data_IF_272400373336
#
_entry.id   IF_272400373336
#
_cell.length_a   1.000
_cell.length_b   1.000
_cell.length_c   1.000
_cell.angle_alpha   90.00
_cell.angle_beta   90.00
_cell.angle_gamma   90.00
#
_symmetry.space_group_name_H-M   'P 1'
#
loop_
_entity.id
_entity.type
_entity.pdbx_description
1 polymer ?
#
# COMPACT_ATOMS: atom_id res chain seq x y z
N UNK A 1 -28.26 -0.68 -24.88
CA UNK A 1 -29.39 -0.63 -23.22
C UNK A 1 -29.47 -1.70 -22.46
N UNK A 2 -28.60 -1.78 -21.16
CA UNK A 2 -28.70 -3.12 -20.99
C UNK A 2 -29.27 -2.89 -19.46
N UNK A 3 -30.34 -4.11 -19.50
CA UNK A 3 -31.56 -4.58 -18.50
C UNK A 3 -30.85 -4.95 -17.37
N UNK A 4 -30.52 -4.42 -16.56
CA UNK A 4 -30.24 -4.75 -15.18
C UNK A 4 -31.51 -5.89 -14.03
N UNK A 5 -31.98 -6.63 -14.52
CA UNK A 5 -32.86 -7.55 -14.09
C UNK A 5 -32.53 -8.72 -13.88
N UNK A 6 -31.51 -9.43 -13.04
CA UNK A 6 -31.56 -10.68 -12.78
C UNK A 6 -30.22 -10.25 -11.61
N UNK A 7 -30.50 -10.80 -10.31
CA UNK A 7 -29.10 -10.18 -9.22
C UNK A 7 -28.31 -11.52 -9.12
N UNK A 8 -27.48 -11.96 -10.01
CA UNK A 8 -26.46 -12.53 -9.70
C UNK A 8 -25.44 -11.98 -10.32
N UNK A 9 -24.48 -11.40 -8.92
CA UNK A 9 -23.18 -11.28 -8.68
C UNK A 9 -22.43 -11.60 -9.59
N UNK A 10 -21.97 -11.32 -10.34
CA UNK A 10 -20.60 -12.45 -11.33
C UNK A 10 -19.25 -12.33 -10.75
N UNK A 11 -19.44 -13.12 -10.02
CA UNK A 11 -18.07 -13.06 -8.65
C UNK A 11 -16.56 -13.37 -9.96
N UNK A 12 -15.31 -12.65 -10.28
CA UNK A 12 -14.60 -12.89 -10.97
C UNK A 12 -13.81 -13.36 -9.90
N UNK A 13 -13.64 -14.50 -10.20
CA UNK A 13 -12.64 -15.54 -9.58
C UNK A 13 -10.79 -15.78 -10.63
N UNK A 14 -10.29 -14.50 -9.89
CA UNK A 14 -8.93 -14.79 -10.04
C UNK A 14 -8.27 -15.88 -9.63
N UNK A 15 -8.41 -16.91 -11.04
CA UNK A 15 -7.39 -18.38 -10.80
C UNK A 15 -6.31 -18.17 -11.04
N UNK A 16 -5.06 -17.92 -10.07
CA UNK A 16 -3.68 -18.36 -9.84
C UNK A 16 -3.34 -19.56 -9.81
N UNK A 17 -3.49 -20.51 -11.25
CA UNK A 17 -2.91 -22.15 -11.25
C UNK A 17 -1.21 -21.63 -11.60
N UNK A 18 -0.48 -22.01 -10.57
CA UNK A 18 0.77 -22.78 -10.45
C UNK A 18 0.41 -23.96 -10.77
N UNK A 19 0.88 -24.23 -12.35
CA UNK A 19 0.84 -25.66 -12.48
C UNK A 19 2.85 -25.75 -12.55
N UNK A 20 2.96 -27.09 -12.16
CA UNK A 20 4.24 -27.80 -11.92
C UNK A 20 5.15 -28.27 -11.17
N UNK A 21 5.23 -29.22 -11.25
CA UNK A 21 6.16 -30.12 -10.57
C UNK A 21 7.37 -29.87 -9.52
N UNK A 22 7.38 -30.42 -8.64
CA UNK A 22 8.53 -29.47 -7.69
C UNK A 22 10.15 -30.06 -7.98
N UNK A 23 10.64 -30.24 -8.90
CA UNK A 23 11.79 -30.67 -9.36
C UNK A 23 12.25 -29.91 -10.64
N UNK A 24 12.35 -28.86 -11.06
CA UNK A 24 13.04 -28.02 -12.31
C UNK A 24 12.85 -26.50 -12.02
N UNK A 25 13.79 -26.08 -10.78
CA UNK A 25 14.22 -25.03 -11.01
C UNK A 25 15.48 -24.97 -10.81
N UNK A 26 15.82 -24.61 -12.31
CA UNK A 26 17.26 -24.41 -12.87
C UNK A 26 16.93 -22.83 -13.53
N UNK A 27 17.25 -22.16 -12.31
CA UNK A 27 17.20 -20.48 -13.12
C UNK A 27 18.14 -20.24 -14.34
N UNK A 28 18.14 -19.86 -15.63
CA UNK A 28 18.84 -19.43 -16.66
C UNK A 28 19.93 -18.42 -16.22
N UNK A 29 21.01 -18.14 -15.86
CA UNK A 29 21.70 -17.19 -15.56
C UNK A 29 21.60 -15.92 -16.69
N UNK A 30 21.17 -14.45 -16.06
CA UNK A 30 20.71 -13.73 -16.79
C UNK A 30 22.28 -12.78 -16.83
N UNK A 31 22.88 -12.70 -17.94
CA UNK A 31 23.98 -12.67 -19.02
C UNK A 31 23.86 -10.70 -18.47
N UNK A 32 24.52 -10.26 -17.85
CA UNK A 32 24.72 -8.66 -17.60
C UNK A 32 24.72 -7.85 -18.94
N UNK A 33 23.78 -7.94 -19.64
CA UNK A 33 23.76 -6.38 -20.67
C UNK A 33 22.73 -5.47 -20.03
N UNK A 34 23.02 -3.64 -20.06
CA UNK A 34 22.61 -2.41 -19.69
C UNK A 34 22.87 -1.80 -18.41
N UNK A 35 23.68 -2.29 -17.37
CA UNK A 35 24.41 -1.43 -16.41
C UNK A 35 24.82 -0.18 -17.20
N UNK A 36 24.89 0.26 -17.87
CA UNK A 36 25.07 1.57 -18.14
C UNK A 36 23.87 3.16 -18.90
N UNK A 37 22.45 2.84 -18.42
CA UNK A 37 21.86 4.19 -18.83
C UNK A 37 21.05 4.64 -17.96
N UNK A 38 21.95 4.52 -16.66
CA UNK A 38 21.47 6.08 -15.41
C UNK A 38 21.83 6.81 -15.28
N UNK A 39 22.46 7.53 -16.58
CA UNK A 39 23.87 8.90 -16.14
C UNK A 39 23.36 10.10 -17.32
N UNK A 40 22.04 10.28 -17.81
CA UNK A 40 21.16 10.95 -18.12
C UNK A 40 20.08 12.22 -18.01
N UNK A 41 19.79 11.98 -16.47
CA UNK A 41 19.08 12.51 -15.71
C UNK A 41 19.18 12.78 -14.78
N UNK A 42 19.38 14.24 -14.46
CA UNK A 42 20.18 14.81 -12.90
C UNK A 42 21.63 15.55 -12.82
N UNK A 43 21.28 16.95 -13.04
CA UNK A 43 22.79 17.36 -12.35
C UNK A 43 22.48 17.61 -11.27
N UNK A 44 23.08 16.73 -10.20
CA UNK A 44 24.01 16.89 -8.74
C UNK A 44 24.67 18.03 -8.63
N UNK A 45 25.12 19.10 -7.91
CA UNK A 45 25.96 19.68 -7.68
C UNK A 45 26.22 20.02 -5.95
N UNK A 46 27.20 19.33 -5.32
CA UNK A 46 27.67 19.08 -4.08
C UNK A 46 28.72 20.77 -3.29
N UNK A 47 28.29 21.00 -2.01
CA UNK A 47 28.90 21.88 -1.06
C UNK A 47 27.72 22.47 -0.21
N UNK A 48 27.45 22.38 0.67
CA UNK A 48 29.10 22.47 1.91
C UNK A 48 29.24 23.65 2.59
N UNK A 49 28.68 24.05 3.62
CA UNK A 49 28.98 25.11 4.46
C UNK A 49 27.84 25.90 5.64
N UNK A 50 28.03 25.34 6.68
CA UNK A 50 27.03 26.42 7.98
C UNK A 50 27.52 27.61 8.02
N UNK A 51 26.44 28.79 8.16
CA UNK A 51 27.05 29.86 8.97
C UNK A 51 27.56 30.06 10.15
N UNK A 52 28.55 30.33 10.77
CA UNK A 52 27.91 30.75 12.54
C UNK A 52 27.94 31.99 13.16
N UNK A 53 27.21 31.94 14.25
CA UNK A 53 26.73 33.13 15.32
C UNK A 53 25.91 34.54 14.48
N UNK A 54 24.67 34.68 15.81
CA UNK A 54 24.13 35.68 15.76
C UNK A 54 24.06 35.74 17.76
N UNK A 55 24.17 36.62 18.23
CA UNK A 55 24.45 37.06 19.96
C UNK A 55 22.92 37.58 19.99
N UNK A 56 22.58 37.03 21.50
CA UNK A 56 21.51 37.22 22.49
C UNK A 56 21.03 38.40 22.83
N UNK A 57 19.86 38.68 22.60
CA UNK A 57 18.61 39.23 23.70
C UNK A 57 17.95 38.27 24.78
N UNK A 58 18.14 39.02 26.01
CA UNK A 58 17.35 38.49 27.08
C UNK A 58 16.23 39.45 27.48
N UNK A 59 15.37 39.23 27.62
CA UNK A 59 13.92 39.75 27.98
C UNK A 59 12.76 39.69 27.88
N UNK A 60 11.49 39.30 29.04
CA UNK A 60 11.84 39.16 30.56
C UNK A 60 10.87 37.98 30.73
N UNK A 61 10.82 37.65 31.79
CA UNK A 61 10.41 36.61 32.72
C UNK A 61 8.98 36.75 33.28
N UNK A 62 7.89 36.25 32.70
CA UNK A 62 6.42 36.11 32.70
C UNK A 62 6.03 35.59 34.33
N UNK A 63 6.17 36.02 35.56
CA UNK A 63 5.59 35.85 36.60
C UNK A 63 3.97 36.24 36.73
N UNK A 64 3.16 34.54 37.33
CA UNK A 64 1.68 34.91 37.58
C UNK A 64 1.43 34.43 38.79
N UNK A 65 1.31 35.44 39.52
CA UNK A 65 0.41 34.53 41.12
C UNK A 65 -0.79 34.90 40.86
N UNK A 66 -1.19 34.23 41.56
CA UNK A 66 -2.70 34.63 42.10
C UNK A 66 -4.01 33.74 41.68
N UNK A 67 -4.60 32.65 41.93
CA UNK A 67 -5.02 32.25 43.31
C UNK A 67 -5.77 30.98 43.24
N UNK A 68 -6.06 30.65 44.79
CA UNK A 68 -6.75 29.42 45.00
C UNK A 68 -8.05 29.36 45.24
N UNK A 69 -8.87 28.50 44.64
CA UNK A 69 -9.99 27.50 45.39
C UNK A 69 -10.09 26.23 45.93
N UNK A 70 -9.90 26.37 47.12
CA UNK A 70 -9.96 25.32 47.83
C UNK A 70 -11.18 23.71 47.68
N UNK A 71 -10.90 22.67 47.59
CA UNK A 71 -11.99 21.89 47.43
C UNK A 71 -11.79 20.51 47.30
N UNK A 72 -11.53 19.54 48.55
CA UNK A 72 -11.02 18.33 49.09
C UNK A 72 -10.61 17.67 47.99
N UNK A 73 -9.03 17.11 48.37
CA UNK A 73 -8.13 16.44 47.40
C UNK A 73 -8.56 15.12 48.18
N UNK A 74 -8.23 13.45 47.63
CA UNK A 74 -7.19 13.11 48.49
C UNK A 74 -6.31 12.06 46.95
N UNK A 75 -5.16 12.36 47.03
CA UNK A 75 -4.10 12.00 46.23
C UNK A 75 -3.84 10.50 45.67
N UNK A 76 -3.54 10.86 44.34
CA UNK A 76 -2.07 9.64 44.20
C UNK A 76 -1.19 10.08 43.63
N UNK A 77 -0.49 9.87 44.32
CA UNK A 77 1.28 9.56 43.94
C UNK A 77 1.20 9.14 42.75
N UNK A 78 2.05 9.44 41.67
CA UNK A 78 2.58 8.93 41.06
C UNK A 78 3.89 8.74 42.27
N UNK A 79 3.36 6.89 42.09
CA UNK A 79 4.70 6.36 42.80
C UNK A 79 5.35 6.11 41.66
N UNK A 80 6.84 6.62 42.02
CA UNK A 80 7.98 5.96 40.81
C UNK A 80 8.17 4.87 40.13
N UNK A 81 7.00 4.74 39.31
CA UNK A 81 7.56 3.78 38.32
C UNK A 81 7.54 4.89 36.56
N UNK A 82 9.06 4.51 36.17
CA UNK A 82 9.74 4.42 35.35
C UNK A 82 8.83 3.04 34.45
N UNK A 83 7.47 3.20 34.36
CA UNK A 83 6.54 2.30 33.88
C UNK A 83 6.66 2.57 32.78
N UNK A 84 7.09 1.29 31.75
CA UNK A 84 6.56 1.23 30.60
C UNK A 84 5.34 2.03 29.98
N UNK A 85 5.09 2.25 28.87
CA UNK A 85 4.19 2.82 28.54
C UNK A 85 3.09 1.42 27.73
N UNK A 86 1.86 1.31 28.00
CA UNK A 86 1.37 0.19 27.67
C UNK A 86 0.70 0.58 26.49
N UNK A 87 0.80 -0.13 25.03
CA UNK A 87 -0.42 0.19 23.82
C UNK A 87 -1.45 -1.18 23.67
N UNK A 88 -2.10 -1.18 23.56
CA UNK A 88 -3.06 -2.21 23.12
C UNK A 88 -3.37 -1.79 21.54
N UNK A 89 -3.24 -2.99 21.03
CA UNK A 89 -3.72 -3.06 19.29
C UNK A 89 -4.95 -3.80 19.28
N UNK A 90 -6.15 -3.55 18.34
CA UNK A 90 -7.24 -4.53 18.58
C UNK A 90 -6.88 -5.02 16.81
N UNK A 91 -6.70 -6.19 16.49
CA UNK A 91 -6.64 -7.36 15.79
C UNK A 91 -5.18 -7.06 14.78
N UNK A 92 -4.66 -8.13 14.90
CA UNK A 92 -3.57 -8.69 14.34
C UNK A 92 -3.62 -8.77 12.66
N UNK A 93 -4.32 -8.27 11.99
CA UNK A 93 -4.39 -8.30 10.52
C UNK A 93 -3.05 -7.49 9.82
N UNK A 94 -2.52 -7.39 8.94
CA UNK A 94 -1.36 -6.19 8.04
C UNK A 94 -1.10 -4.82 8.94
N UNK A 95 -2.41 -4.43 9.30
CA UNK A 95 -2.11 -2.99 9.36
C UNK A 95 -1.61 -2.68 10.70
N UNK A 96 -2.30 -3.97 11.74
CA UNK A 96 -1.98 -3.66 13.12
C UNK A 96 -0.47 -4.62 13.31
N UNK A 97 0.05 -5.82 12.98
CA UNK A 97 1.63 -5.93 12.67
C UNK A 97 1.96 -4.75 12.64
N UNK A 98 2.25 -4.17 11.28
CA UNK A 98 2.74 -2.73 10.66
C UNK A 98 2.89 -1.92 11.67
N UNK A 99 1.63 -1.40 12.25
CA UNK A 99 1.66 -0.51 13.46
C UNK A 99 2.46 -1.23 14.74
N UNK A 100 2.54 -2.37 14.82
CA UNK A 100 2.78 -3.01 16.59
C UNK A 100 4.29 -3.11 16.38
N UNK A 101 5.01 -2.96 15.17
CA UNK A 101 6.50 -3.18 14.68
C UNK A 101 7.39 -1.94 14.88
N UNK A 102 6.07 -1.01 14.16
CA UNK A 102 6.73 0.33 13.97
C UNK A 102 6.90 0.96 15.59
N UNK A 103 5.74 0.89 15.97
CA UNK A 103 5.55 1.17 17.57
C UNK A 103 7.16 0.93 18.47
N UNK A 104 7.10 -0.40 18.39
CA UNK A 104 8.46 -1.08 19.15
C UNK A 104 9.54 -0.67 19.04
N UNK A 105 9.60 -0.35 17.44
CA UNK A 105 11.47 -0.02 16.95
C UNK A 105 11.18 1.09 17.88
N UNK A 106 9.97 2.29 17.19
CA UNK A 106 10.25 3.70 17.53
C UNK A 106 10.18 4.00 19.25
N UNK A 107 9.57 3.22 20.24
CA UNK A 107 9.41 3.19 21.65
C UNK A 107 9.91 2.01 22.06
N UNK A 108 11.47 1.81 22.51
CA UNK A 108 11.69 0.14 23.10
C UNK A 108 11.15 -0.01 24.17
N UNK A 109 11.44 1.07 25.17
CA UNK A 109 10.49 1.13 26.37
C UNK A 109 9.18 0.86 26.68
N UNK A 110 8.16 0.68 25.37
CA UNK A 110 6.78 0.46 25.44
C UNK A 110 6.28 -0.37 25.26
N UNK A 111 5.30 -1.19 26.04
CA UNK A 111 5.27 -2.35 25.76
C UNK A 111 3.93 -2.61 25.04
N UNK A 112 4.20 -3.25 24.26
CA UNK A 112 2.88 -3.31 22.74
C UNK A 112 2.28 -5.10 22.86
N UNK A 113 1.33 -4.71 23.18
CA UNK A 113 -0.06 -6.28 23.15
C UNK A 113 -1.20 -5.86 22.05
N UNK A 114 -1.03 -7.03 21.48
CA UNK A 114 -1.94 -6.90 19.91
C UNK A 114 -3.15 -8.06 20.52
N UNK A 115 -4.48 -7.80 20.42
CA UNK A 115 -5.76 -8.56 20.96
C UNK A 115 -6.33 -9.23 19.55
N UNK A 116 -6.22 -10.73 19.14
CA UNK A 116 -6.93 -11.26 17.64
C UNK A 116 -7.68 -12.20 18.17
N UNK A 117 -8.96 -12.06 17.54
CA UNK A 117 -10.07 -12.60 18.03
C UNK A 117 -9.98 -14.26 17.57
N UNK A 118 -9.15 -14.08 16.30
CA UNK A 118 -8.88 -15.57 16.17
C UNK A 118 -7.85 -16.17 16.41
N UNK A 119 -7.74 -17.62 16.03
CA UNK A 119 -6.67 -18.67 16.33
C UNK A 119 -4.91 -18.43 15.83
N UNK A 120 -4.76 -17.23 14.49
CA UNK A 120 -3.92 -16.65 14.43
C UNK A 120 -4.20 -15.14 13.81
N UNK A 121 -3.16 -14.75 13.42
CA UNK A 121 -2.81 -13.32 13.18
C UNK A 121 -2.99 -13.63 11.35
N UNK A 122 -2.58 -12.29 11.07
CA UNK A 122 -2.86 -12.00 9.65
C UNK A 122 -3.79 -11.57 8.64
N UNK A 123 -5.13 -11.79 9.77
CA UNK A 123 -6.48 -11.15 9.29
C UNK A 123 -6.61 -11.74 7.71
N UNK A 124 -6.65 -11.00 7.21
CA UNK A 124 -6.70 -11.64 5.36
C UNK A 124 -5.56 -12.29 4.97
N UNK A 125 -4.44 -11.71 5.18
CA UNK A 125 -3.18 -12.30 5.07
C UNK A 125 -3.31 -14.41 5.40
N UNK A 126 -4.06 -14.68 4.77
CA UNK A 126 -4.34 -16.28 5.10
C UNK A 126 -4.53 -17.65 3.82
N UNK A 127 -4.15 -18.27 4.20
CA UNK A 127 -4.21 -19.88 3.34
C UNK A 127 -4.82 -20.27 3.75
N UNK A 128 -5.80 -21.71 3.24
CA UNK A 128 -6.69 -22.79 3.34
C UNK A 128 -5.55 -23.91 2.60
N UNK A 129 -5.46 -25.00 3.41
CA UNK A 129 -5.10 -26.19 2.49
C UNK A 129 -6.32 -27.32 2.36
N UNK A 130 -5.86 -28.11 1.10
CA UNK A 130 -6.77 -28.69 0.84
C UNK A 130 -6.56 -30.26 0.13
N UNK A 131 -7.12 -31.04 0.28
CA UNK A 131 -6.91 -32.50 -0.19
C UNK A 131 -5.18 -33.34 0.53
N UNK A 132 -5.29 -32.80 2.01
CA UNK A 132 -4.25 -33.36 3.09
C UNK A 132 -2.95 -32.67 2.67
N UNK A 133 -2.98 -31.06 2.09
CA UNK A 133 -1.97 -30.18 1.65
C UNK A 133 -1.76 -30.26 1.00
N UNK A 134 -2.20 -30.86 -0.57
CA UNK A 134 -2.02 -31.37 -1.99
C UNK A 134 -2.33 -30.16 -2.39
N UNK A 135 -3.06 -28.81 -2.21
CA UNK A 135 -3.58 -28.09 -2.28
C UNK A 135 -3.64 -27.18 -1.35
N UNK A 136 -2.94 -25.79 -2.11
CA UNK A 136 -2.93 -24.29 -0.93
C UNK A 136 -3.91 -23.09 -1.64
N UNK A 137 -4.34 -22.48 -1.09
CA UNK A 137 -5.37 -21.08 -1.60
C UNK A 137 -5.09 -20.32 -0.69
N UNK A 138 -4.89 -19.06 -1.08
CA UNK A 138 -5.18 -17.65 -0.53
C UNK A 138 -6.39 -17.01 -0.45
N UNK A 139 -7.08 -16.72 0.77
CA UNK A 139 -7.82 -16.41 0.74
C UNK A 139 -8.04 -15.38 1.04
N UNK A 140 -7.44 -14.30 0.74
CA UNK A 140 -7.44 -12.73 0.84
C UNK A 140 -6.97 -12.52 -0.65
N UNK A 141 -5.71 -11.56 -0.42
CA UNK A 141 -5.24 -10.84 -1.26
C UNK A 141 -4.39 -12.20 -2.33
N UNK A 142 -4.10 -12.03 -3.78
CA UNK A 142 -3.46 -12.40 -4.93
C UNK A 142 -2.68 -11.78 -5.79
N UNK A 143 -2.55 -10.75 -5.18
CA UNK A 143 -1.23 -9.37 -6.08
C UNK A 143 -0.94 -8.49 -4.92
N UNK A 144 0.88 -8.54 -5.30
CA UNK A 144 1.33 -8.07 -4.52
C UNK A 144 2.21 -6.27 -5.47
N UNK A 145 1.31 -5.49 -5.58
CA UNK A 145 1.73 -4.18 -5.87
C UNK A 145 3.10 -3.76 -5.15
N UNK A 146 3.32 -2.68 -5.82
CA UNK A 146 4.52 -1.91 -5.02
C UNK A 146 5.03 -2.34 -3.74
N UNK A 147 6.26 -3.14 -4.56
CA UNK A 147 7.03 -4.23 -3.37
C UNK A 147 7.85 -3.26 -2.52
N UNK A 148 8.19 -1.97 -2.90
CA UNK A 148 8.76 -0.87 -1.93
C UNK A 148 8.50 -0.42 -0.66
N UNK A 149 7.24 -0.77 -0.89
CA UNK A 149 6.24 -0.24 0.13
C UNK A 149 6.44 -1.43 1.55
N UNK A 150 6.27 -2.72 0.89
CA UNK A 150 6.58 -3.73 1.51
C UNK A 150 8.23 -3.64 2.16
N UNK A 151 8.97 -3.43 1.48
CA UNK A 151 10.78 -3.27 2.09
C UNK A 151 10.52 -1.94 2.84
N UNK A 152 9.88 -0.35 2.88
CA UNK A 152 10.07 -0.04 3.50
C UNK A 152 9.13 -0.29 5.30
N UNK A 153 8.42 -0.96 4.92
CA UNK A 153 7.67 -1.11 6.09
C UNK A 153 8.64 -2.14 7.21
N UNK A 154 9.35 -3.11 6.33
CA UNK A 154 10.50 -3.91 7.10
C UNK A 154 11.25 -2.47 7.43
N UNK A 155 11.92 -2.23 6.83
CA UNK A 155 13.46 -1.75 7.51
C UNK A 155 12.42 -0.52 8.50
N UNK A 156 11.60 0.25 8.54
CA UNK A 156 10.84 0.78 9.09
C UNK A 156 10.87 0.08 10.59
N UNK A 157 11.06 -1.45 10.89
CA UNK A 157 11.19 -2.22 11.93
C UNK A 157 12.18 -2.48 12.23
N UNK A 158 13.39 -2.38 11.38
CA UNK A 158 15.12 -2.50 11.52
C UNK A 158 15.20 -4.45 10.78
N UNK A 159 14.04 -4.04 9.87
CA UNK A 159 14.90 -5.73 9.25
C UNK A 159 14.57 -5.53 7.65
N UNK A 160 14.98 -6.56 7.08
CA UNK A 160 14.72 -6.48 5.13
C UNK A 160 13.68 -7.42 5.07
N UNK A 161 13.13 -6.80 3.57
CA UNK A 161 12.14 -7.76 3.13
C UNK A 161 12.17 -9.39 2.92
N UNK A 162 13.55 -9.50 2.29
CA UNK A 162 13.90 -9.97 1.40
C UNK A 162 14.37 -11.30 2.20
N UNK A 163 14.88 -10.90 3.58
CA UNK A 163 15.55 -12.03 4.63
C UNK A 163 14.08 -12.69 5.31
N UNK A 164 13.24 -12.35 5.01
CA UNK A 164 11.62 -12.86 5.43
C UNK A 164 11.07 -13.63 4.52
N UNK A 165 10.67 -12.96 3.03
CA UNK A 165 9.51 -12.95 1.99
C UNK A 165 10.53 -13.41 0.96
N UNK A 166 10.68 -14.31 0.12
CA UNK A 166 10.63 -14.14 -1.63
C UNK A 166 9.61 -13.81 -1.77
N UNK A 167 9.86 -12.88 -2.74
CA UNK A 167 9.14 -12.45 -4.04
C UNK A 167 9.70 -12.40 -5.48
N UNK A 168 8.66 -13.03 -6.09
CA UNK A 168 8.97 -12.66 -7.63
C UNK A 168 8.21 -12.11 -8.35
N UNK A 169 8.73 -11.52 -9.48
CA UNK A 169 7.75 -10.95 -10.41
C UNK A 169 6.65 -11.97 -11.38
N UNK A 170 5.94 -11.92 -11.29
CA UNK A 170 4.86 -12.61 -12.47
C UNK A 170 4.90 -11.67 -13.91
N UNK A 171 4.91 -12.82 -14.57
CA UNK A 171 5.28 -12.54 -16.02
C UNK A 171 4.85 -13.63 -17.20
N UNK A 172 3.46 -13.44 -17.71
CA UNK A 172 3.25 -12.19 -17.99
C UNK A 172 2.47 -11.57 -16.53
N UNK A 173 2.03 -10.71 -16.68
CA UNK A 173 1.37 -10.30 -15.43
C UNK A 173 -0.36 -10.74 -15.13
N UNK A 174 -1.03 -10.80 -16.20
CA UNK A 174 -1.64 -11.36 -16.15
C UNK A 174 -2.32 -11.45 -17.97
N UNK A 175 -3.54 -12.40 -18.10
CA UNK A 175 -4.54 -12.56 -19.14
C UNK A 175 -5.63 -11.92 -19.14
N UNK A 176 -6.22 -11.20 -20.05
CA UNK A 176 -7.91 -11.22 -20.65
C UNK A 176 -8.15 -11.86 -21.88
N UNK A 177 -9.26 -12.47 -21.50
CA UNK A 177 -9.82 -13.83 -22.37
C UNK A 177 -11.35 -13.05 -22.53
N UNK A 178 -11.04 -12.79 -24.20
CA UNK A 178 -12.93 -12.60 -24.44
C UNK A 178 -13.16 -13.29 -25.40
N UNK A 179 -14.86 -13.11 -25.74
CA UNK A 179 -15.48 -14.38 -26.08
C UNK A 179 -15.21 -14.31 -27.34
N UNK A 180 -14.60 -13.41 -28.17
CA UNK A 180 -14.09 -12.97 -29.59
C UNK A 180 -12.68 -13.83 -29.71
N UNK A 181 -11.93 -14.23 -28.77
CA UNK A 181 -10.70 -15.15 -28.86
C UNK A 181 -9.39 -14.18 -29.28
N UNK A 182 -9.59 -12.75 -29.52
CA UNK A 182 -8.67 -11.76 -29.19
C UNK A 182 -8.22 -11.27 -27.59
N UNK A 183 -7.62 -12.30 -27.28
CA UNK A 183 -7.25 -12.63 -25.89
C UNK A 183 -5.90 -10.80 -26.08
N UNK A 184 -6.03 -10.91 -25.09
CA UNK A 184 -5.01 -9.76 -23.79
C UNK A 184 -3.76 -10.53 -23.14
N UNK A 185 -2.45 -10.37 -23.21
CA UNK A 185 -1.46 -10.80 -22.41
C UNK A 185 -0.68 -9.50 -21.81
N UNK A 186 -1.05 -8.61 -20.75
CA UNK A 186 -0.10 -7.77 -20.24
C UNK A 186 1.06 -7.83 -19.48
N UNK A 187 1.91 -7.26 -20.11
CA UNK A 187 3.24 -7.46 -19.19
C UNK A 187 4.01 -5.75 -19.17
N UNK A 188 5.33 -5.83 -18.12
CA UNK A 188 6.21 -5.18 -18.01
C UNK A 188 6.75 -4.87 -19.69
N UNK A 189 6.42 -5.58 -20.34
CA UNK A 189 7.37 -5.13 -21.89
C UNK A 189 6.70 -4.46 -22.23
N UNK A 190 6.61 -3.51 -23.04
CA UNK A 190 6.14 -2.78 -23.48
C UNK A 190 5.93 -3.52 -25.28
N UNK A 191 7.26 -4.55 -25.54
CA UNK A 191 7.06 -4.76 -26.94
C UNK A 191 6.07 -5.85 -27.31
N UNK A 192 6.11 -6.36 -25.92
CA UNK A 192 5.18 -7.82 -26.08
C UNK A 192 3.57 -7.29 -26.33
N UNK A 193 3.20 -6.14 -25.75
CA UNK A 193 1.83 -5.83 -25.58
C UNK A 193 1.91 -4.96 -27.15
N UNK A 194 2.55 -4.54 -27.63
CA UNK A 194 2.17 -3.60 -29.01
C UNK A 194 1.39 -4.37 -29.89
N UNK A 195 1.99 -5.74 -30.57
CA UNK A 195 1.17 -6.30 -31.70
C UNK A 195 -0.38 -6.65 -31.34
N UNK A 196 -0.31 -6.95 -29.63
CA UNK A 196 -1.99 -7.61 -29.30
C UNK A 196 -2.66 -6.17 -29.36
N UNK A 197 -1.86 -5.00 -28.86
CA UNK A 197 -2.65 -3.52 -28.97
C UNK A 197 -3.43 -3.10 -30.35
N UNK A 198 -2.21 -3.40 -31.29
CA UNK A 198 -3.05 -2.63 -33.04
C UNK A 198 -3.58 -3.92 -33.33
N UNK A 199 -3.33 -5.19 -32.95
CA UNK A 199 -4.51 -6.14 -33.47
C UNK A 199 -6.12 -5.99 -33.18
N UNK A 200 -5.86 -5.04 -31.80
CA UNK A 200 -7.22 -5.24 -31.26
C UNK A 200 -7.90 -3.90 -31.59
N UNK A 201 -6.97 -2.48 -31.75
CA UNK A 201 -7.43 -1.28 -32.31
C UNK A 201 -6.26 -0.60 -32.96
N UNK A 202 -6.54 -0.26 -34.02
CA UNK A 202 -5.61 0.69 -35.22
C UNK A 202 -4.96 1.97 -34.39
N UNK A 203 -4.13 1.79 -34.16
CA UNK A 203 -3.36 2.86 -33.19
C UNK A 203 -3.46 2.53 -31.78
N UNK A 204 -4.14 1.79 -31.10
CA UNK A 204 -4.06 1.51 -30.10
C UNK A 204 -3.10 1.39 -29.29
N UNK A 205 -1.68 1.23 -29.71
CA UNK A 205 -0.43 1.54 -29.18
C UNK A 205 -0.11 2.61 -28.68
N UNK A 206 -0.40 3.56 -29.64
CA UNK A 206 0.07 5.06 -29.79
C UNK A 206 -1.22 5.57 -28.83
N UNK A 207 -2.24 5.03 -28.97
CA UNK A 207 -3.47 5.35 -27.65
C UNK A 207 -2.69 5.10 -26.46
N UNK A 208 -2.02 3.98 -25.92
CA UNK A 208 -1.87 3.31 -24.84
C UNK A 208 -0.67 4.47 -24.28
N UNK A 209 0.38 4.45 -25.30
CA UNK A 209 1.59 5.29 -24.71
C UNK A 209 1.24 6.31 -24.18
N UNK A 210 0.33 7.34 -25.13
CA UNK A 210 -0.09 8.61 -24.38
C UNK A 210 -1.23 8.55 -22.69
N UNK A 211 -1.97 7.45 -22.69
CA UNK A 211 -2.61 6.73 -21.28
C UNK A 211 -1.57 6.73 -20.33
N UNK A 212 -0.62 6.42 -21.20
CA UNK A 212 0.38 5.69 -20.11
C UNK A 212 1.46 6.92 -19.44
N UNK A 213 1.77 8.16 -20.51
CA UNK A 213 1.98 9.31 -19.93
C UNK A 213 1.59 9.84 -19.31
N UNK A 214 -0.03 9.86 -19.27
CA UNK A 214 -0.74 10.61 -17.99
C UNK A 214 -0.98 9.91 -16.94
N UNK A 215 -1.17 8.30 -16.82
CA UNK A 215 -1.26 7.60 -15.74
C UNK A 215 0.45 7.95 -14.81
N UNK A 216 1.57 7.91 -15.37
CA UNK A 216 2.29 8.63 -14.85
C UNK A 216 2.55 9.53 -13.74
N UNK A 217 2.01 10.56 -15.17
CA UNK A 217 1.38 11.96 -14.45
C UNK A 217 0.91 12.04 -12.68
N UNK A 218 -0.10 10.96 -13.03
CA UNK A 218 -1.02 10.81 -11.70
C UNK A 218 -0.43 9.46 -11.08
N UNK A 219 0.34 8.89 -10.99
CA UNK A 219 1.34 8.05 -10.32
C UNK A 219 2.08 9.16 -9.63
N UNK A 220 3.30 9.68 -10.37
CA UNK A 220 3.77 10.49 -9.47
C UNK A 220 3.62 11.65 -8.49
N UNK A 221 2.53 12.36 -9.01
CA UNK A 221 1.80 13.29 -8.30
C UNK A 221 0.78 12.72 -7.76
N UNK A 222 0.03 11.53 -7.72
CA UNK A 222 -1.01 10.68 -6.83
C UNK A 222 -0.12 9.74 -5.36
N UNK A 223 0.40 9.38 -5.91
CA UNK A 223 1.42 8.42 -5.32
C UNK A 223 2.22 8.54 -4.19
N UNK A 224 3.44 9.47 -5.26
CA UNK A 224 4.67 9.69 -4.57
C UNK A 224 4.77 10.96 -3.37
N UNK A 225 3.48 11.90 -4.27
CA UNK A 225 3.36 13.32 -3.37
C UNK A 225 2.52 12.84 -2.18
N UNK A 226 3.58 13.05 -0.98
CA UNK A 226 3.14 13.14 0.25
C UNK A 226 2.00 13.59 0.27
N UNK A 227 1.47 14.70 0.21
CA UNK A 227 0.32 15.32 0.26
C UNK A 227 -0.65 14.65 0.57
N UNK A 228 -1.03 13.79 -0.85
CA UNK A 228 -2.22 12.75 -0.43
C UNK A 228 -2.27 11.42 0.54
N UNK A 229 -0.76 11.16 1.02
CA UNK A 229 -0.82 9.83 1.94
C UNK A 229 -0.21 10.28 2.89
N UNK A 230 0.04 11.29 3.64
CA UNK A 230 0.70 11.71 4.44
C UNK A 230 0.38 13.03 5.09
N UNK A 231 -0.72 13.71 5.19
CA UNK A 231 -1.14 14.78 6.02
C UNK A 231 -2.63 15.04 6.44
N UNK A 232 -2.84 15.08 8.04
CA UNK A 232 -4.14 15.16 8.49
C UNK A 232 -4.40 16.57 7.38
N UNK A 233 -5.87 16.60 7.58
CA UNK A 233 -6.71 16.92 6.85
C UNK A 233 -7.21 18.74 7.38
N UNK A 234 -6.14 19.37 6.64
CA UNK A 234 -6.87 20.66 6.63
C UNK A 234 -6.65 21.45 5.21
N UNK A 235 -8.04 22.24 4.95
CA UNK A 235 -8.03 22.51 3.55
C UNK A 235 -7.16 23.74 3.06
N UNK A 236 -6.29 24.18 4.53
CA UNK A 236 -5.33 25.36 4.34
C UNK A 236 -3.43 25.18 3.62
N UNK A 237 -3.95 23.54 3.71
CA UNK A 237 -2.56 23.10 3.43
C UNK A 237 -2.58 22.98 1.87
N UNK A 238 -3.71 22.99 1.25
CA UNK A 238 -3.52 22.73 -0.06
C UNK A 238 -3.39 24.61 -1.33
N UNK A 239 -3.05 25.24 -0.08
CA UNK A 239 -2.47 26.34 -0.50
C UNK A 239 -1.37 26.68 -0.97
N UNK A 240 -0.22 25.47 -0.31
CA UNK A 240 1.08 25.76 -0.19
C UNK A 240 1.81 26.18 -1.68
N UNK A 241 2.23 27.00 -2.04
CA UNK A 241 3.45 27.00 -3.24
C UNK A 241 3.93 25.62 -4.30
N UNK A 242 4.41 24.65 -3.15
CA UNK A 242 4.99 23.40 -3.55
C UNK A 242 3.69 22.48 -4.28
N UNK A 243 2.49 23.05 -3.44
CA UNK A 243 1.39 21.72 -4.10
C UNK A 243 1.24 22.69 -5.51
N UNK A 244 1.13 23.78 -5.60
CA UNK A 244 0.63 24.29 -6.88
C UNK A 244 1.72 23.92 -7.80
N UNK A 245 3.09 23.56 -7.55
CA UNK A 245 4.02 22.72 -8.70
C UNK A 245 3.96 21.51 -8.58
N UNK A 246 3.16 20.57 -7.83
CA UNK A 246 2.78 19.35 -7.84
C UNK A 246 1.41 19.23 -8.88
N UNK A 247 0.58 20.50 -8.86
CA UNK A 247 -0.74 20.97 -9.80
C UNK A 247 -0.51 21.50 -11.29
N UNK A 248 0.96 21.50 -11.09
CA UNK A 248 1.01 22.15 -12.39
C UNK A 248 0.81 21.19 -13.83
N UNK A 249 1.35 20.13 -13.65
CA UNK A 249 1.50 19.27 -14.89
C UNK A 249 0.17 18.16 -14.86
N UNK A 250 -0.65 18.29 -13.41
CA UNK A 250 -1.82 17.21 -13.26
C UNK A 250 -3.19 18.11 -13.82
N UNK A 251 -3.53 17.43 -14.87
CA UNK A 251 -5.01 17.37 -15.35
C UNK A 251 -6.30 17.07 -14.06
N UNK A 252 -6.78 18.23 -14.09
CA UNK A 252 -7.99 18.02 -12.85
C UNK A 252 -8.96 17.39 -13.22
N UNK A 253 -9.48 17.30 -14.39
CA UNK A 253 -10.00 16.68 -15.34
C UNK A 253 -10.00 14.81 -14.66
N UNK A 254 -8.72 14.42 -14.42
CA UNK A 254 -8.30 13.32 -13.60
C UNK A 254 -9.35 13.02 -12.28
N UNK A 255 -9.64 14.13 -11.40
CA UNK A 255 -10.48 14.09 -10.47
C UNK A 255 -12.26 13.88 -9.96
N UNK A 256 -12.57 14.49 -11.36
CA UNK A 256 -14.28 14.85 -11.53
C UNK A 256 -14.46 14.23 -12.43
N UNK A 257 -13.79 13.78 -13.88
CA UNK A 257 -14.55 12.89 -14.86
C UNK A 257 -14.15 11.07 -14.25
N UNK A 258 -14.86 10.52 -14.82
CA UNK A 258 -15.04 8.65 -14.64
C UNK A 258 -13.67 8.29 -15.38
N UNK A 259 -13.40 7.58 -14.86
CA UNK A 259 -11.88 7.01 -15.67
C UNK A 259 -12.21 6.18 -17.17
N UNK A 260 -14.01 5.39 -16.91
CA UNK A 260 -14.38 5.24 -18.33
C UNK A 260 -14.27 6.76 -19.64
N UNK A 261 -14.88 7.53 -18.95
CA UNK A 261 -15.23 8.75 -19.43
C UNK A 261 -13.54 9.26 -20.08
N UNK A 262 -12.56 9.33 -19.35
CA UNK A 262 -11.51 9.57 -19.68
C UNK A 262 -10.45 8.84 -20.50
N UNK A 263 -10.72 7.74 -20.71
CA UNK A 263 -10.37 6.35 -21.68
C UNK A 263 -10.92 6.55 -23.05
N UNK A 264 -11.64 7.67 -23.01
CA UNK A 264 -12.59 7.60 -24.28
C UNK A 264 -11.46 8.45 -24.93
N UNK A 265 -10.30 9.09 -24.53
CA UNK A 265 -9.28 10.21 -25.49
C UNK A 265 -8.27 9.25 -25.96
N UNK A 266 -8.22 7.78 -25.59
CA UNK A 266 -7.27 7.17 -25.88
C UNK A 266 -7.58 6.15 -26.62
N UNK A 267 -8.67 5.33 -26.36
CA UNK A 267 -9.40 4.10 -27.19
C UNK A 267 -10.44 4.53 -27.36
N UNK A 268 -10.49 4.05 -28.51
CA UNK A 268 -11.97 3.98 -29.83
C UNK A 268 -13.21 3.30 -29.46
N UNK A 269 -12.55 1.88 -28.80
CA UNK A 269 -12.87 0.36 -28.78
C UNK A 269 -13.47 -0.21 -27.27
N UNK A 270 -14.67 0.16 -26.92
CA UNK A 270 -15.04 -0.42 -25.56
C UNK A 270 -14.16 -1.55 -24.95
N UNK A 271 -13.13 -2.76 -25.82
CA UNK A 271 -12.45 -3.53 -25.53
C UNK A 271 -11.27 -2.95 -24.88
N UNK A 272 -10.44 -2.29 -25.36
CA UNK A 272 -9.05 -1.65 -24.48
C UNK A 272 -9.55 -0.82 -23.75
N UNK A 273 -10.40 0.30 -23.40
CA UNK A 273 -11.13 0.69 -22.39
C UNK A 273 -11.61 0.17 -21.51
N UNK A 274 -12.12 -0.98 -21.33
CA UNK A 274 -12.29 -2.00 -20.31
C UNK A 274 -11.18 -2.98 -19.79
N UNK A 275 -10.07 -3.33 -21.04
CA UNK A 275 -9.10 -3.71 -20.36
C UNK A 275 -8.12 -3.03 -19.85
N UNK A 276 -7.89 -1.36 -20.20
CA UNK A 276 -7.60 -0.61 -19.38
C UNK A 276 -7.49 0.17 -17.54
N UNK A 277 -9.49 0.00 -17.60
CA UNK A 277 -10.31 0.10 -16.43
C UNK A 277 -10.17 -0.89 -15.50
N UNK A 278 -10.06 -2.10 -15.69
CA UNK A 278 -10.12 -3.18 -14.82
C UNK A 278 -9.75 -2.99 -13.89
N UNK A 279 -8.59 -3.00 -13.26
CA UNK A 279 -7.53 -2.00 -12.03
C UNK A 279 -8.62 -1.02 -10.92
N UNK A 280 -9.90 -0.65 -11.48
CA UNK A 280 -10.30 -0.17 -10.53
C UNK A 280 -11.75 -1.28 -9.61
N UNK A 281 -11.28 -2.58 -10.16
CA UNK A 281 -11.55 -3.68 -9.28
C UNK A 281 -10.94 -3.57 -8.13
N UNK A 282 -10.06 -3.25 -8.14
CA UNK A 282 -8.76 -3.58 -7.29
C UNK A 282 -9.13 -2.34 -5.64
N UNK A 283 -9.85 -1.60 -5.74
CA UNK A 283 -10.35 -0.46 -4.70
C UNK A 283 -11.81 -0.88 -4.46
N UNK A 284 -12.45 -1.66 -5.29
CA UNK A 284 -14.27 -2.13 -5.66
C UNK A 284 -14.79 -1.13 -5.94
N UNK A 285 -14.27 -0.64 -7.12
CA UNK A 285 -15.06 0.39 -7.86
C UNK A 285 -15.71 0.30 -9.37
N UNK A 286 -16.38 0.40 -9.92
CA UNK A 286 -16.73 0.47 -11.51
C UNK A 286 -16.27 1.59 -11.83
N UNK A 287 -15.61 1.14 -13.41
CA UNK A 287 -14.77 2.33 -14.16
C UNK A 287 -15.78 3.64 -14.10
N UNK A 288 -17.06 3.34 -14.21
CA UNK A 288 -18.28 4.55 -14.92
C UNK A 288 -18.24 5.40 -13.47
N UNK A 289 -17.93 5.20 -12.20
CA UNK A 289 -18.01 6.12 -11.00
C UNK A 289 -16.52 5.95 -10.07
N UNK A 290 -15.68 5.14 -10.67
CA UNK A 290 -14.39 5.23 -10.38
C UNK A 290 -13.44 6.98 -11.17
N UNK A 291 -13.19 7.91 -10.04
CA UNK A 291 -12.42 8.86 -10.81
C UNK A 291 -11.42 8.41 -11.66
N UNK A 292 -10.66 9.06 -12.62
CA UNK A 292 -9.70 8.75 -13.69
C UNK A 292 -8.48 8.70 -12.91
N UNK A 293 -7.83 9.58 -11.80
CA UNK A 293 -6.93 9.12 -10.90
C UNK A 293 -6.36 7.94 -10.79
N UNK A 294 -7.44 6.45 -10.46
CA UNK A 294 -6.95 5.29 -10.27
C UNK A 294 -6.13 5.02 -11.97
N UNK A 295 -6.03 5.92 -12.78
CA UNK A 295 -5.50 5.15 -13.67
C UNK A 295 -3.47 5.25 -13.37
N UNK A 296 -3.85 5.41 -12.34
CA UNK A 296 -2.22 4.97 -11.58
C UNK A 296 -2.08 3.56 -10.95
N UNK A 297 -3.20 3.39 -10.74
CA UNK A 297 -2.79 1.63 -10.76
C UNK A 297 -2.36 0.64 -11.86
N UNK A 298 -3.01 0.66 -12.99
CA UNK A 298 -2.24 0.45 -14.12
C UNK A 298 -0.91 1.07 -14.42
N UNK A 299 -1.11 2.59 -14.10
CA UNK A 299 0.65 2.85 -14.20
C UNK A 299 1.61 1.80 -13.64
N UNK A 300 1.05 2.25 -12.19
CA UNK A 300 2.22 0.88 -11.22
C UNK A 300 2.26 -0.84 -11.84
N UNK A 301 1.09 -1.25 -11.99
CA UNK A 301 1.17 -2.94 -12.55
C UNK A 301 2.17 -2.80 -13.90
N UNK A 302 2.49 -2.02 -15.02
CA UNK A 302 3.44 -1.89 -16.22
C UNK A 302 3.96 -1.71 -15.97
N UNK A 303 4.32 -0.66 -15.16
CA UNK A 303 5.93 -0.16 -14.63
C UNK A 303 6.68 -1.09 -13.71
N UNK A 304 5.95 -0.97 -12.29
CA UNK A 304 6.86 -2.11 -11.55
C UNK A 304 6.81 -3.43 -11.74
N UNK A 305 5.29 -3.79 -12.18
CA UNK A 305 5.08 -5.30 -12.22
C UNK A 305 4.62 -5.44 -10.95
N UNK A 306 3.45 -7.00 -11.50
CA UNK A 306 2.79 -7.81 -10.55
C UNK A 306 4.06 -9.17 -9.82
N UNK A 307 3.91 -8.36 -8.33
CA UNK A 307 4.80 -9.90 -7.95
C UNK A 307 3.68 -10.93 -6.76
N UNK A 308 4.12 -11.79 -6.66
CA UNK A 308 3.79 -13.12 -5.63
C UNK A 308 4.96 -13.16 -5.01
N UNK A 309 4.50 -13.81 -3.88
CA UNK A 309 5.21 -13.82 -2.46
C UNK A 309 5.00 -15.49 -2.47
N UNK A 310 6.36 -16.28 -2.88
CA UNK A 310 6.85 -17.73 -2.91
C UNK A 310 6.16 -18.49 -1.56
N UNK A 311 5.47 -19.49 -1.91
CA UNK A 311 4.56 -19.73 -0.46
C UNK A 311 3.47 -19.19 -0.03
N UNK A 312 2.83 -17.65 -1.03
CA UNK A 312 1.81 -17.16 -0.68
C UNK A 312 1.40 -16.03 0.29
N UNK A 313 0.69 -15.56 0.25
CA UNK A 313 0.51 -14.11 1.15
C UNK A 313 0.84 -14.50 2.48
N UNK A 314 0.25 -16.19 3.31
CA UNK A 314 0.62 -16.35 4.54
C UNK A 314 2.20 -16.23 4.99
N UNK A 315 3.41 -16.03 4.14
CA UNK A 315 4.84 -15.71 3.84
C UNK A 315 5.03 -14.18 4.17
N UNK A 316 4.05 -13.42 4.00
CA UNK A 316 3.75 -11.81 4.37
C UNK A 316 3.38 -12.19 5.71
N UNK A 317 2.74 -12.20 5.97
CA UNK A 317 1.76 -12.57 7.54
C UNK A 317 3.61 -13.28 8.53
N UNK A 318 3.93 -14.16 8.49
CA UNK A 318 5.23 -14.88 8.70
C UNK A 318 6.07 -14.01 8.96
N UNK A 319 6.79 -13.45 8.05
CA UNK A 319 7.71 -12.53 8.07
C UNK A 319 7.48 -10.96 9.00
N UNK A 320 6.43 -10.74 8.82
CA UNK A 320 5.65 -9.93 9.63
C UNK A 320 6.17 -10.38 11.56
N UNK A 321 5.47 -11.82 11.87
CA UNK A 321 5.27 -12.05 13.01
C UNK A 321 6.74 -12.13 13.66
N UNK A 322 7.54 -12.79 12.61
CA UNK A 322 9.14 -13.17 12.90
C UNK A 322 9.97 -12.09 13.56
N UNK A 323 9.76 -10.51 12.68
CA UNK A 323 10.02 -9.22 12.93
C UNK A 323 9.89 -9.12 14.34
N UNK A 324 8.32 -9.14 14.96
CA UNK A 324 7.47 -8.93 15.71
C UNK A 324 8.52 -9.89 17.17
N UNK A 325 8.76 -11.29 16.78
CA UNK A 325 9.01 -12.59 18.27
C UNK A 325 10.51 -11.35 18.56
N UNK A 326 11.06 -10.63 17.76
CA UNK A 326 12.49 -9.87 17.68
C UNK A 326 12.33 -8.37 18.97
N UNK A 327 11.50 -8.34 18.95
CA UNK A 327 10.43 -6.90 19.46
C UNK A 327 9.97 -6.92 20.78
N UNK A 328 9.44 -5.96 21.29
CA UNK A 328 8.75 -6.33 23.13
C UNK A 328 7.11 -5.89 22.65
N UNK A 329 7.09 -6.86 21.88
CA UNK A 329 5.39 -7.13 21.40
C UNK A 329 4.88 -8.32 21.23
N UNK A 330 3.72 -8.74 22.21
CA UNK A 330 2.93 -9.94 22.86
C UNK A 330 1.56 -9.76 21.73
N UNK A 331 1.31 -11.01 21.14
CA UNK A 331 0.27 -11.07 20.39
C UNK A 331 -0.31 -12.21 20.92
N UNK A 332 -1.36 -12.03 21.66
CA UNK A 332 -2.84 -12.25 22.12
C UNK A 332 -3.82 -13.20 20.93
N UNK A 333 -4.22 -14.37 20.55
CA UNK A 333 -4.83 -15.02 20.17
C UNK A 333 -6.04 -15.63 20.70
N UNK A 334 -7.12 -15.94 20.25
CA UNK A 334 -8.61 -15.93 21.09
C UNK A 334 -8.91 -14.73 21.46
N UNK A 335 -8.87 -13.42 21.54
CA UNK A 335 -8.63 -12.58 22.71
C UNK A 335 -9.69 -11.69 21.38
N UNK A 336 -11.20 -11.89 21.72
CA UNK A 336 -12.10 -10.99 21.18
C UNK A 336 -12.19 -9.43 22.03
N UNK A 337 -11.79 -8.41 20.93
CA UNK A 337 -12.40 -7.57 22.46
C UNK A 337 -13.92 -7.26 22.00
N UNK A 338 -14.35 -7.00 23.66
CA UNK A 338 -15.75 -6.57 23.57
C UNK A 338 -16.51 -5.17 23.43
N UNK A 339 -15.47 -4.56 24.53
CA UNK A 339 -15.58 -3.03 24.38
C UNK A 339 -14.03 -2.60 24.46
N UNK A 340 -14.42 -0.79 23.93
CA UNK A 340 -13.27 -0.19 24.60
C UNK A 340 -13.83 1.01 25.54
N UNK A 341 -13.01 1.17 26.58
CA UNK A 341 -13.19 1.78 27.87
C UNK A 341 -12.77 3.35 28.08
N UNK A 342 -13.63 4.55 27.63
CA UNK A 342 -13.19 5.30 27.79
C UNK A 342 -13.07 6.56 29.08
N UNK A 343 -11.83 7.13 29.79
CA UNK A 343 -11.77 7.63 30.51
C UNK A 343 -11.86 9.41 29.99
N UNK A 344 -12.62 10.37 30.47
CA UNK A 344 -13.43 11.37 29.60
C UNK A 344 -12.35 12.41 29.13
N UNK A 345 -10.65 11.81 29.77
CA UNK A 345 -9.60 12.80 28.81
C UNK A 345 -8.47 12.43 28.72
N UNK A 346 -8.78 11.16 27.76
CA UNK A 346 -7.94 10.62 26.43
C UNK A 346 -7.30 9.44 27.13
N UNK A 347 -7.49 8.65 27.97
CA UNK A 347 -6.92 7.45 27.85
C UNK A 347 -7.73 6.04 27.27
N UNK A 348 -7.87 5.25 26.26
CA UNK A 348 -8.17 3.93 26.12
C UNK A 348 -8.18 2.80 26.66
N UNK A 349 -8.51 2.10 27.47
CA UNK A 349 -8.39 1.04 27.99
C UNK A 349 -9.50 -0.46 27.34
N UNK A 350 -8.81 -0.93 26.75
CA UNK A 350 -9.43 -2.18 26.23
C UNK A 350 -9.80 -3.49 27.25
N UNK A 351 -11.19 -3.95 27.51
CA UNK A 351 -11.33 -4.74 28.49
C UNK A 351 -11.77 -5.59 28.04
N UNK A 352 -12.04 -6.56 28.19
CA UNK A 352 -12.86 -8.00 28.38
C UNK A 352 -12.42 -9.54 28.90
N UNK A 353 -12.97 -9.69 29.69
CA UNK A 353 -12.99 -10.64 30.30
C UNK A 353 -12.12 -12.25 30.31
#
# INVERSE_FOLDING_TARGET
MWDTASGLGTAFILLCVLTGPSDAFSAPSVAPKYRDLGRWLFPLSPSGGAPPGARGVMGPAFQLRGSVSRGTGVWMQAEGGTGAKRVVIVGGGIGGLCVAGRLAKARPDWRITILEKNEKAGGRLDTVEVGDGAYRFDTGPTLLLAPDIYRQTFEAMGSRLEDHVELVRVDPSYRVFSPDATNFTASTCLLDMKNQLEEIEEGGFRGFLRYMEEACVNYVRGFNSRPFLSKDNSLLDYANIDNLLLLRDFDPANLVQTHSERLSRFFKTEKLRAIMSFQNLYVGLAPHTAPALFSLLQYLEIVEGIHYPIGGFAKVREGLLSVLAGLNVEVRYGAEVSRIIHSGGGGFLTGGS
#
